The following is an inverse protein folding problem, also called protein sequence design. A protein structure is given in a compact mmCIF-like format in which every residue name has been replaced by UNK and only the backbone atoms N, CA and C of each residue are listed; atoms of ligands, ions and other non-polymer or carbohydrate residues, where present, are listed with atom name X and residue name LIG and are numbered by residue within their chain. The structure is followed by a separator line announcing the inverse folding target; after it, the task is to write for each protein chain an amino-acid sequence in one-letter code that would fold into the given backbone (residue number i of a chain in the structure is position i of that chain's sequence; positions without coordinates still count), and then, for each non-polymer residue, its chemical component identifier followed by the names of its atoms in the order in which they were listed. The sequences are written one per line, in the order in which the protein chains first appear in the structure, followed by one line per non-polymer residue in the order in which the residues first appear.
data_IF_260707072278
#
_entry.id   IF_260707072278
#
_cell.length_a   1.000
_cell.length_b   1.000
_cell.length_c   1.000
_cell.angle_alpha   90.00
_cell.angle_beta   90.00
_cell.angle_gamma   90.00
#
_symmetry.space_group_name_H-M   'P 1'
#
loop_
_entity.id
_entity.type
_entity.pdbx_description
1 polymer ?
#
# COMPACT_ATOMS: atom_id res chain seq x y z
N UNK A 1 5.18 40.10 42.88
CA UNK A 1 4.59 38.80 41.11
C UNK A 1 3.16 39.76 41.25
N UNK A 2 3.31 40.09 40.29
CA UNK A 2 2.55 41.27 39.79
C UNK A 2 0.99 40.17 39.04
N UNK A 3 -0.02 40.81 39.25
CA UNK A 3 -1.36 39.30 38.77
C UNK A 3 -1.29 39.66 37.34
N UNK A 4 -0.57 39.98 36.44
CA UNK A 4 0.03 39.64 35.07
C UNK A 4 1.00 38.71 35.19
N UNK A 5 1.82 38.18 35.97
CA UNK A 5 2.78 37.19 35.96
C UNK A 5 1.88 36.02 36.10
N UNK A 6 1.14 35.91 37.33
CA UNK A 6 0.02 34.81 37.74
C UNK A 6 -1.09 34.63 36.50
N UNK A 7 -1.10 35.64 35.87
CA UNK A 7 -2.47 35.18 34.85
C UNK A 7 -1.14 34.52 33.93
N UNK A 8 0.11 34.73 32.76
CA UNK A 8 0.38 34.04 32.18
C UNK A 8 1.31 32.80 32.65
N UNK A 9 1.36 32.82 34.08
CA UNK A 9 1.78 31.37 34.54
C UNK A 9 0.98 30.45 34.59
N UNK A 10 -0.81 30.45 34.84
CA UNK A 10 -1.92 29.81 34.55
C UNK A 10 -2.25 29.42 33.50
N UNK A 11 -1.86 30.39 32.09
CA UNK A 11 -2.41 30.06 31.05
C UNK A 11 -0.98 29.33 30.37
N UNK A 12 -0.08 29.40 30.72
CA UNK A 12 0.74 28.31 30.42
C UNK A 12 1.22 26.73 31.47
N UNK A 13 0.42 27.17 32.41
CA UNK A 13 0.31 25.43 33.15
C UNK A 13 -1.18 24.59 32.31
N UNK A 14 -2.10 25.56 31.75
CA UNK A 14 -2.95 25.10 31.28
C UNK A 14 -2.64 24.21 30.13
N UNK A 15 -1.84 24.82 29.25
CA UNK A 15 -0.85 23.75 28.03
C UNK A 15 -0.44 22.59 28.24
N UNK A 16 -0.49 22.41 29.41
CA UNK A 16 0.30 21.15 29.73
C UNK A 16 -0.65 20.05 30.08
N UNK A 17 -0.94 19.28 28.91
CA UNK A 17 -1.81 17.78 29.20
C UNK A 17 -3.00 17.75 28.97
N UNK A 18 -3.64 18.05 27.23
CA UNK A 18 -4.42 17.94 27.04
C UNK A 18 -4.19 16.94 25.82
N UNK A 19 -4.17 15.88 26.11
CA UNK A 19 -4.14 14.67 24.97
C UNK A 19 -5.62 14.74 24.32
N UNK A 20 -5.64 14.99 23.27
CA UNK A 20 -7.20 14.82 22.18
C UNK A 20 -7.57 13.39 22.91
N UNK A 21 -9.09 13.55 23.15
CA UNK A 21 -9.73 12.53 23.58
C UNK A 21 -9.42 11.18 21.99
N UNK A 22 -10.19 10.17 22.44
CA UNK A 22 -9.86 8.90 21.30
C UNK A 22 -10.96 9.96 19.84
N UNK A 23 -11.72 10.10 20.16
CA UNK A 23 -13.12 11.26 19.19
C UNK A 23 -12.34 12.03 18.69
N UNK A 24 -11.47 12.95 19.39
CA UNK A 24 -11.04 14.31 18.77
C UNK A 24 -9.54 13.74 17.81
N UNK A 25 -9.04 12.95 18.52
CA UNK A 25 -8.20 11.92 17.08
C UNK A 25 -8.72 11.32 15.86
N UNK A 26 -10.01 10.69 16.06
CA UNK A 26 -10.30 10.29 15.23
C UNK A 26 -10.84 11.20 13.90
N UNK A 27 -11.72 12.64 14.37
CA UNK A 27 -11.82 13.88 13.66
C UNK A 27 -10.68 14.38 13.08
N UNK A 28 -9.40 14.27 13.55
CA UNK A 28 -8.86 14.95 12.81
C UNK A 28 -8.04 13.95 12.00
N UNK A 29 -7.92 12.45 11.98
CA UNK A 29 -7.56 11.63 10.55
C UNK A 29 -8.59 11.47 9.85
N UNK A 30 -9.66 11.56 10.39
CA UNK A 30 -11.11 12.10 8.88
C UNK A 30 -10.85 13.21 8.19
N UNK A 31 -10.46 14.26 8.96
CA UNK A 31 -10.14 15.83 7.80
C UNK A 31 -8.95 15.52 7.17
N UNK A 32 -7.96 14.49 7.63
CA UNK A 32 -6.51 14.66 7.25
C UNK A 32 -7.05 13.83 5.96
N UNK A 33 -7.66 12.88 6.49
CA UNK A 33 -8.02 12.29 5.08
C UNK A 33 -8.89 12.61 3.95
N UNK A 34 -10.00 13.42 4.12
CA UNK A 34 -10.61 14.04 3.15
C UNK A 34 -10.14 15.42 2.63
N UNK A 35 -9.44 15.73 3.16
CA UNK A 35 -7.89 16.30 2.61
C UNK A 35 -7.06 15.75 1.18
N UNK A 36 -6.56 14.62 1.71
CA UNK A 36 -5.83 13.98 1.11
C UNK A 36 -6.84 13.22 -0.25
N UNK A 37 -7.93 12.28 -0.54
CA UNK A 37 -8.95 11.85 -0.88
C UNK A 37 -9.55 13.24 -2.15
N UNK A 38 -9.63 14.63 -1.46
CA UNK A 38 -9.93 15.76 -2.06
C UNK A 38 -8.74 16.14 -3.30
N UNK A 39 -7.96 16.23 -2.62
CA UNK A 39 -6.43 16.33 -3.55
C UNK A 39 -6.20 15.27 -4.74
N UNK A 40 -6.24 14.19 -4.08
CA UNK A 40 -6.25 13.15 -5.65
C UNK A 40 -7.13 13.12 -6.78
N UNK A 41 -8.50 13.36 -6.16
CA UNK A 41 -9.83 13.60 -6.82
C UNK A 41 -9.52 15.41 -7.92
N UNK A 42 -8.82 15.92 -7.02
CA UNK A 42 -8.37 17.57 -8.16
C UNK A 42 -7.57 17.13 -9.07
N UNK A 43 -6.35 16.11 -8.93
CA UNK A 43 -5.21 16.28 -9.95
C UNK A 43 -5.04 15.46 -10.46
N UNK A 44 -5.62 15.54 -11.87
CA UNK A 44 -5.78 14.37 -13.08
C UNK A 44 -4.97 13.47 -13.27
N UNK A 45 -3.64 13.38 -13.01
CA UNK A 45 -2.69 12.27 -13.01
C UNK A 45 -2.78 10.99 -11.99
N UNK A 46 -3.30 11.75 -10.91
CA UNK A 46 -3.72 11.03 -9.66
C UNK A 46 -4.35 10.02 -10.01
N UNK A 47 -5.53 10.71 -10.68
CA UNK A 47 -6.96 9.82 -10.83
C UNK A 47 -6.82 8.92 -11.85
N UNK A 48 -5.47 9.45 -12.84
CA UNK A 48 -5.50 8.62 -13.79
C UNK A 48 -4.50 7.15 -13.66
N UNK A 49 -3.19 7.43 -12.08
CA UNK A 49 -2.86 6.38 -11.77
C UNK A 49 -3.71 5.25 -11.37
N UNK A 50 -4.99 5.49 -10.57
CA UNK A 50 -5.70 4.86 -9.96
C UNK A 50 -6.92 4.09 -10.90
N UNK A 51 -6.76 4.28 -11.98
CA UNK A 51 -8.01 4.55 -12.75
C UNK A 51 -7.48 3.95 -14.25
N UNK A 52 -7.01 4.72 -15.13
CA UNK A 52 -6.64 4.56 -16.12
C UNK A 52 -5.23 3.94 -16.49
N UNK A 53 -3.94 3.75 -15.57
CA UNK A 53 -3.24 2.62 -15.83
C UNK A 53 -3.55 1.46 -15.30
N UNK A 54 -4.25 1.16 -14.07
CA UNK A 54 -4.66 -0.71 -14.32
C UNK A 54 -5.57 -1.06 -15.65
N UNK A 55 -6.20 -0.36 -15.75
CA UNK A 55 -7.13 -0.60 -16.98
C UNK A 55 -6.16 -1.54 -18.31
N UNK A 56 -5.01 -0.19 -18.48
CA UNK A 56 -4.38 -0.15 -19.70
C UNK A 56 -3.84 -1.58 -19.47
N UNK A 57 -2.78 -1.74 -18.14
CA UNK A 57 -2.01 -2.96 -17.95
C UNK A 57 -3.09 -4.50 -18.06
N UNK A 58 -4.00 -3.85 -17.12
CA UNK A 58 -4.43 -5.25 -17.44
C UNK A 58 -5.14 -5.99 -19.03
N UNK A 59 -5.36 -4.77 -19.82
CA UNK A 59 -5.86 -5.04 -20.91
C UNK A 59 -4.57 -5.27 -22.12
N UNK A 60 -3.65 -5.43 -21.20
CA UNK A 60 -1.99 -5.36 -22.36
C UNK A 60 -1.89 -6.65 -21.77
N UNK A 61 -1.70 -7.29 -20.63
CA UNK A 61 -1.01 -8.40 -20.00
C UNK A 61 -2.46 -9.27 -20.67
N UNK A 62 -3.67 -9.34 -20.53
CA UNK A 62 -4.61 -9.98 -20.80
C UNK A 62 -4.61 -10.30 -22.19
N UNK A 63 -3.99 -9.35 -23.17
CA UNK A 63 -4.48 -10.02 -24.57
C UNK A 63 -3.20 -10.12 -25.35
N UNK A 64 -2.01 -9.04 -24.86
CA UNK A 64 -1.08 -9.24 -25.42
C UNK A 64 -0.03 -10.58 -24.66
N UNK A 65 0.10 -10.86 -23.45
CA UNK A 65 0.20 -12.18 -23.13
C UNK A 65 -0.37 -13.15 -23.26
N UNK A 66 -1.68 -13.11 -22.92
CA UNK A 66 -2.39 -13.93 -23.18
C UNK A 66 -2.60 -14.97 -24.45
N UNK A 67 -2.15 -14.65 -25.27
CA UNK A 67 -1.98 -15.15 -26.77
C UNK A 67 -0.74 -16.03 -26.66
N UNK A 68 0.21 -15.72 -26.42
CA UNK A 68 1.46 -16.03 -26.40
C UNK A 68 1.82 -17.13 -24.64
N UNK A 69 1.31 -17.25 -24.11
CA UNK A 69 1.81 -17.72 -22.48
C UNK A 69 0.62 -19.08 -22.31
N UNK A 70 1.38 -20.19 -22.33
CA UNK A 70 0.47 -21.64 -22.16
C UNK A 70 1.14 -22.16 -20.74
N UNK A 71 -0.15 -22.13 -19.52
CA UNK A 71 0.05 -22.40 -18.38
C UNK A 71 -0.08 -24.18 -18.23
N UNK A 72 0.59 -24.80 -17.58
CA UNK A 72 1.02 -25.87 -17.15
C UNK A 72 -0.56 -26.46 -17.01
N UNK A 73 -1.56 -27.62 -17.38
CA UNK A 73 -2.70 -28.00 -16.87
C UNK A 73 -3.88 -27.13 -18.17
N UNK A 74 -3.72 -26.52 -19.17
CA UNK A 74 -4.53 -25.85 -19.87
C UNK A 74 -5.03 -24.82 -18.77
N UNK A 75 -4.93 -24.20 -17.93
CA UNK A 75 -5.35 -23.30 -17.09
C UNK A 75 -5.36 -21.78 -17.87
N UNK A 76 -6.43 -20.92 -17.70
CA UNK A 76 -6.55 -19.62 -18.39
C UNK A 76 -5.53 -18.80 -17.89
N UNK A 77 -4.69 -18.32 -18.82
CA UNK A 77 -3.52 -17.15 -18.52
C UNK A 77 -3.91 -15.82 -17.21
N UNK A 78 -5.29 -15.51 -18.03
CA UNK A 78 -6.07 -14.24 -17.90
C UNK A 78 -7.10 -14.66 -16.13
N UNK A 79 -7.23 -15.92 -15.66
CA UNK A 79 -7.37 -16.18 -14.52
C UNK A 79 -6.45 -15.97 -13.69
N UNK A 80 -5.10 -16.18 -14.15
CA UNK A 80 -3.74 -16.97 -13.31
C UNK A 80 -3.07 -15.21 -13.43
N UNK A 81 -3.34 -14.21 -13.64
CA UNK A 81 -2.76 -13.44 -14.32
C UNK A 81 -3.18 -11.94 -13.46
N UNK A 82 -3.98 -12.00 -13.29
CA UNK A 82 -5.38 -11.40 -12.99
C UNK A 82 -4.98 -10.46 -11.86
N UNK A 83 -5.05 -11.74 -10.62
CA UNK A 83 -4.64 -11.55 -9.27
C UNK A 83 -3.27 -10.94 -8.99
N UNK A 84 -2.11 -11.09 -9.92
CA UNK A 84 -0.88 -10.99 -9.65
C UNK A 84 -1.20 -9.24 -10.76
N UNK A 85 -1.61 -8.88 -11.36
CA UNK A 85 -1.83 -7.49 -11.41
C UNK A 85 -2.47 -6.70 -10.58
N UNK A 86 -3.54 -7.31 -9.65
CA UNK A 86 -3.96 -6.60 -8.62
C UNK A 86 -3.23 -6.41 -7.77
N UNK A 87 -2.05 -7.56 -7.73
CA UNK A 87 -0.86 -7.04 -6.19
C UNK A 87 0.13 -6.28 -6.92
N UNK A 88 0.22 -6.36 -8.30
CA UNK A 88 1.28 -5.25 -8.46
C UNK A 88 0.72 -4.01 -8.63
N UNK A 89 -0.17 -3.34 -9.19
CA UNK A 89 -0.45 -2.18 -8.67
C UNK A 89 -0.95 -1.47 -7.88
N UNK A 90 -1.41 -2.65 -6.45
CA UNK A 90 -1.57 -1.82 -5.35
C UNK A 90 -0.12 -2.04 -4.23
N UNK A 91 1.33 -2.83 -5.17
CA UNK A 91 2.31 -2.67 -4.62
C UNK A 91 2.92 -1.24 -5.15
N UNK A 92 2.48 -1.39 -6.27
CA UNK A 92 3.49 -0.07 -7.22
C UNK A 92 2.54 1.53 -6.57
N UNK A 93 1.67 1.11 -6.14
CA UNK A 93 0.65 2.48 -5.65
C UNK A 93 1.17 3.02 -4.55
N UNK A 94 1.71 2.10 -3.80
CA UNK A 94 1.96 2.73 -2.40
C UNK A 94 3.22 3.46 -2.27
N UNK A 95 4.02 3.40 -3.78
CA UNK A 95 5.00 4.46 -3.52
C UNK A 95 4.56 5.81 -3.64
N UNK A 96 3.14 5.85 -4.13
CA UNK A 96 2.61 7.38 -3.80
C UNK A 96 2.56 8.10 -2.54
N UNK A 97 2.35 6.97 -1.34
CA UNK A 97 2.07 7.60 -0.26
C UNK A 97 3.41 8.15 0.36
N UNK A 98 4.86 7.39 0.34
CA UNK A 98 6.05 8.04 0.05
C UNK A 98 6.29 9.42 -0.80
N UNK A 99 6.05 9.57 -1.74
CA UNK A 99 6.37 10.57 -2.27
C UNK A 99 5.92 11.86 -1.93
N UNK A 100 4.42 11.52 -1.84
CA UNK A 100 3.14 12.75 -1.55
C UNK A 100 3.67 13.20 0.04
N UNK A 101 4.28 12.60 0.90
CA UNK A 101 4.55 12.73 2.08
C UNK A 101 6.18 13.66 2.36
N UNK A 102 6.99 12.91 1.29
CA UNK A 102 8.43 13.95 0.70
C UNK A 102 7.60 15.41 0.41
N UNK A 103 6.19 15.19 -0.35
CA UNK A 103 6.07 16.60 -1.04
C UNK A 103 5.32 17.65 0.31
N UNK A 104 4.58 16.94 0.36
CA UNK A 104 3.87 17.81 1.89
C UNK A 104 5.20 18.32 2.65
N UNK A 105 6.25 17.19 2.93
CA UNK A 105 7.62 18.19 3.69
C UNK A 105 8.19 19.48 3.34
N UNK A 106 8.37 19.05 1.90
CA UNK A 106 9.17 20.16 0.77
C UNK A 106 8.18 21.04 0.86
N UNK A 107 6.97 21.21 0.81
CA UNK A 107 5.99 22.03 0.96
C UNK A 107 5.92 23.23 2.12
N UNK A 108 6.76 22.72 2.97
CA UNK A 108 6.33 23.63 4.71
C UNK A 108 4.92 23.41 5.02
N UNK A 109 4.07 22.43 4.57
CA UNK A 109 2.81 21.68 5.14
C UNK A 109 3.18 21.40 6.72
N UNK A 110 4.54 20.64 7.38
CA UNK A 110 4.25 20.16 8.75
C UNK A 110 4.29 21.26 9.29
N UNK A 111 4.99 22.75 9.19
CA UNK A 111 4.91 23.94 9.69
C UNK A 111 4.21 24.08 10.16
N UNK A 112 2.83 24.32 9.22
CA UNK A 112 1.63 24.94 8.81
C UNK A 112 0.63 24.08 9.74
N UNK A 113 1.16 22.55 9.97
CA UNK A 113 0.26 21.97 11.08
C UNK A 113 0.47 21.79 12.37
N UNK A 114 2.13 22.35 12.58
CA UNK A 114 2.63 22.86 14.19
C UNK A 114 2.19 23.64 14.90
N UNK A 115 1.00 24.70 14.16
CA UNK A 115 0.57 25.54 14.83
C UNK A 115 -0.88 25.06 15.22
N UNK A 116 -1.26 24.11 14.52
CA UNK A 116 -2.72 23.90 14.82
C UNK A 116 -2.73 22.84 16.01
N UNK A 117 -3.73 22.98 17.01
CA UNK A 117 -3.99 22.01 18.58
C UNK A 117 -4.26 20.58 17.69
N UNK A 118 -3.63 20.19 16.92
CA UNK A 118 -3.87 18.80 16.18
C UNK A 118 -3.33 17.76 17.00
N UNK A 119 -3.79 16.17 16.56
CA UNK A 119 -3.05 14.77 16.83
C UNK A 119 -1.72 14.87 15.69
N UNK A 120 0.16 15.35 16.24
CA UNK A 120 0.47 14.96 14.90
C UNK A 120 0.54 14.05 14.30
N UNK A 121 0.23 12.53 14.73
CA UNK A 121 0.57 11.40 14.26
C UNK A 121 -0.83 11.50 13.00
N UNK A 122 -1.96 12.21 13.36
CA UNK A 122 -3.35 12.57 12.24
C UNK A 122 -2.93 12.87 10.67
N UNK A 123 -1.57 13.28 10.67
CA UNK A 123 -1.24 13.70 9.53
C UNK A 123 -0.55 12.27 8.68
N UNK A 124 -0.10 11.23 8.87
CA UNK A 124 0.36 9.89 8.98
C UNK A 124 -0.65 9.04 8.65
N UNK A 125 -1.54 8.99 9.92
CA UNK A 125 -2.52 8.25 9.38
C UNK A 125 -3.80 8.49 8.61
N UNK A 126 -3.98 9.88 8.18
CA UNK A 126 -4.82 10.13 7.32
C UNK A 126 -3.89 10.36 5.66
N UNK A 127 -3.22 10.48 5.66
CA UNK A 127 -2.33 9.73 4.88
C UNK A 127 -2.44 8.49 3.70
N UNK A 128 -2.10 7.60 4.97
CA UNK A 128 -2.12 6.34 4.74
C UNK A 128 -3.52 5.45 4.69
N UNK A 129 -4.56 6.25 5.50
CA UNK A 129 -5.82 6.00 4.92
C UNK A 129 -6.33 6.47 4.21
N UNK A 130 -6.30 7.71 2.95
CA UNK A 130 -6.28 8.41 1.99
C UNK A 130 -6.00 7.27 0.67
N UNK A 131 -4.75 7.01 1.03
CA UNK A 131 -4.30 6.03 -0.09
C UNK A 131 -4.67 4.36 -0.39
N UNK A 132 -4.92 3.72 0.99
CA UNK A 132 -5.81 2.55 1.22
C UNK A 132 -6.85 2.68 0.62
N UNK A 133 -7.66 3.90 0.77
CA UNK A 133 -9.14 4.14 0.06
C UNK A 133 -8.51 4.04 -1.39
N UNK A 134 -7.98 4.96 -1.90
CA UNK A 134 -7.34 4.90 -3.21
C UNK A 134 -7.22 3.50 -3.95
N UNK A 135 -6.19 2.76 -3.01
CA UNK A 135 -6.11 1.38 -3.70
C UNK A 135 -7.54 0.41 -3.27
N UNK A 136 -8.50 0.61 -2.98
CA UNK A 136 -9.75 -0.29 -2.62
C UNK A 136 -10.05 0.25 -4.23
N UNK A 137 -10.22 1.39 -4.24
CA UNK A 137 -10.72 2.25 -5.82
C UNK A 137 -9.46 1.77 -7.11
N UNK A 138 -8.92 1.30 -6.96
CA UNK A 138 -7.78 0.44 -7.83
C UNK A 138 -7.98 -0.44 -7.96
N UNK A 139 -8.54 -1.26 -6.80
CA UNK A 139 -9.09 -2.77 -6.78
C UNK A 139 -10.22 -3.00 -7.41
N UNK A 140 -10.93 -2.15 -7.34
CA UNK A 140 -12.25 -2.24 -7.76
C UNK A 140 -12.45 -2.30 -9.31
N UNK A 141 -11.50 -1.51 -9.40
CA UNK A 141 -11.52 -0.86 -11.39
C UNK A 141 -11.03 -2.43 -11.46
N UNK A 142 -10.01 -2.56 -11.06
CA UNK A 142 -9.04 -4.63 -11.83
C UNK A 142 -10.31 -4.94 -12.09
N UNK A 143 -10.86 -5.69 -11.03
CA UNK A 143 -11.63 -6.49 -10.74
C UNK A 143 -13.13 -6.28 -11.71
N UNK A 144 -13.60 -4.98 -11.53
CA UNK A 144 -14.35 -5.03 -13.09
C UNK A 144 -14.12 -4.63 -14.76
N UNK A 145 -13.07 -4.36 -14.38
CA UNK A 145 -12.10 -4.99 -15.88
C UNK A 145 -12.29 -6.39 -15.91
N UNK A 146 -11.63 -7.10 -14.96
CA UNK A 146 -10.82 -8.71 -15.11
C UNK A 146 -12.50 -9.07 -15.53
N UNK A 147 -13.24 -8.67 -14.71
CA UNK A 147 -15.09 -9.54 -15.17
C UNK A 147 -14.91 -9.32 -16.85
N UNK A 148 -15.09 -7.88 -17.07
CA UNK A 148 -15.11 -7.61 -18.75
C UNK A 148 -14.72 -8.32 -19.95
N UNK A 149 -13.10 -8.77 -19.50
CA UNK A 149 -12.66 -9.56 -20.04
C UNK A 149 -12.69 -10.70 -20.16
N UNK A 150 -13.63 -11.44 -18.82
CA UNK A 150 -13.63 -12.69 -19.27
C UNK A 150 -13.23 -13.23 -17.94
N UNK A 151 -12.81 -12.82 -17.41
CA UNK A 151 -12.14 -13.05 -15.39
C UNK A 151 -13.59 -13.94 -14.90
N UNK A 152 -13.59 -15.09 -14.24
CA UNK A 152 -14.67 -15.45 -13.42
C UNK A 152 -13.89 -15.95 -12.10
N UNK A 153 -14.12 -15.21 -10.99
CA UNK A 153 -13.80 -16.47 -9.42
C UNK A 153 -14.57 -17.27 -9.38
N UNK A 154 -13.55 -18.77 -9.17
CA UNK A 154 -14.02 -20.12 -8.78
C UNK A 154 -14.77 -20.02 -7.27
N UNK A 155 -14.66 -19.22 -6.66
CA UNK A 155 -15.02 -19.46 -4.91
C UNK A 155 -16.33 -18.43 -4.48
N UNK A 156 -16.64 -18.45 -3.72
CA UNK A 156 -18.19 -17.77 -2.73
C UNK A 156 -17.36 -16.47 -2.63
N UNK A 157 -18.46 -15.79 -2.88
CA UNK A 157 -17.86 -13.85 -2.57
C UNK A 157 -17.92 -13.54 -1.40
N UNK A 158 -17.99 -14.21 -0.25
CA UNK A 158 -16.63 -14.00 0.46
C UNK A 158 -15.23 -14.58 0.57
N UNK A 159 -14.95 -15.19 0.03
CA UNK A 159 -13.45 -15.69 -0.34
C UNK A 159 -13.16 -14.74 -1.08
N UNK A 160 -13.78 -14.47 -1.73
CA UNK A 160 -12.94 -13.99 -2.74
C UNK A 160 -13.34 -11.98 -2.44
N UNK A 161 -13.82 -11.23 -1.41
CA UNK A 161 -13.67 -10.19 -0.66
C UNK A 161 -12.78 -10.58 0.67
N UNK A 162 -12.28 -11.53 1.52
CA UNK A 162 -10.91 -12.18 1.77
C UNK A 162 -9.93 -11.93 1.02
N UNK A 163 -9.81 -11.99 -0.19
CA UNK A 163 -8.48 -11.64 -1.04
C UNK A 163 -8.23 -10.25 -1.24
N UNK A 164 -9.43 -9.73 -1.63
CA UNK A 164 -9.21 -8.12 -1.58
C UNK A 164 -8.75 -7.57 -0.41
N UNK A 165 -9.31 -8.09 0.91
CA UNK A 165 -9.33 -7.46 2.43
C UNK A 165 -7.75 -8.12 1.98
N UNK A 166 -7.28 -8.82 2.19
CA UNK A 166 -5.50 -9.40 2.27
C UNK A 166 -4.89 -8.52 1.29
N UNK A 167 -5.02 -8.41 -0.04
CA UNK A 167 -4.05 -7.75 -0.93
C UNK A 167 -4.29 -5.98 -0.50
N UNK A 168 -5.21 -5.73 0.40
CA UNK A 168 -5.23 -4.17 0.76
C UNK A 168 -4.76 -4.09 2.33
N UNK A 169 -4.75 -5.15 3.04
CA UNK A 169 -4.01 -4.91 4.17
C UNK A 169 -2.56 -5.03 3.63
N UNK A 170 -1.91 -5.51 2.58
CA UNK A 170 -0.39 -5.33 2.72
C UNK A 170 -0.19 -3.87 1.48
N UNK A 171 -1.43 -3.71 0.83
CA UNK A 171 -1.23 -2.19 0.58
C UNK A 171 -1.12 -1.42 1.44
N UNK A 172 -1.73 -1.30 2.37
CA UNK A 172 -1.23 -0.17 3.25
C UNK A 172 -0.36 -0.93 4.41
N UNK A 173 0.17 -1.87 4.32
CA UNK A 173 1.70 -2.20 5.15
C UNK A 173 2.69 -1.55 4.43
N UNK A 174 2.77 -1.61 3.18
CA UNK A 174 3.63 -1.24 2.08
C UNK A 174 3.44 0.43 2.71
N UNK A 175 2.30 1.12 2.43
CA UNK A 175 2.55 2.39 2.50
C UNK A 175 2.85 3.07 3.80
N UNK A 176 3.24 2.19 4.90
CA UNK A 176 3.77 2.64 5.64
C UNK A 176 5.46 2.67 5.76
N UNK A 177 5.83 1.55 5.07
CA UNK A 177 6.76 0.97 4.42
C UNK A 177 7.75 2.34 3.96
N UNK A 178 6.79 2.75 2.62
CA UNK A 178 7.19 3.93 1.61
C UNK A 178 6.94 5.01 2.35
N UNK A 179 6.44 5.57 3.77
CA UNK A 179 6.41 6.69 4.34
C UNK A 179 7.42 6.81 4.95
N UNK A 180 8.05 5.98 5.42
CA UNK A 180 9.41 6.17 5.54
C UNK A 180 10.51 6.44 4.73
N UNK A 181 10.54 5.85 4.03
CA UNK A 181 11.25 5.95 3.01
C UNK A 181 10.68 7.59 2.56
N UNK A 182 9.94 8.76 2.66
CA UNK A 182 9.09 9.26 1.80
C UNK A 182 9.83 10.92 3.06
N UNK A 183 9.70 10.39 4.62
CA UNK A 183 10.14 10.75 5.89
C UNK A 183 11.71 11.00 5.56
N UNK A 184 12.85 10.10 4.81
CA UNK A 184 13.98 10.47 4.88
C UNK A 184 14.70 10.83 3.68
N UNK A 185 13.26 11.09 2.43
CA UNK A 185 14.07 11.70 1.44
C UNK A 185 13.60 13.42 1.97
N UNK A 186 14.77 14.16 1.26
CA UNK A 186 15.04 16.18 1.17
C UNK A 186 13.80 16.43 0.10
N UNK A 187 13.40 15.48 -0.88
CA UNK A 187 12.66 16.19 -2.44
C UNK A 187 11.73 14.97 -2.67
N UNK A 188 10.42 14.72 -3.04
CA UNK A 188 9.73 14.06 -4.36
C UNK A 188 10.69 13.40 -4.97
N UNK A 189 11.78 13.71 -5.60
CA UNK A 189 12.17 12.78 -6.61
C UNK A 189 13.47 12.06 -6.06
N UNK A 190 14.00 12.47 -4.97
CA UNK A 190 14.24 11.51 -3.69
C UNK A 190 13.77 10.30 -3.40
N UNK A 191 12.50 10.39 -2.88
CA UNK A 191 11.45 9.61 -2.38
C UNK A 191 11.53 8.51 -3.53
N UNK A 192 11.03 9.10 -4.92
CA UNK A 192 10.69 8.52 -6.01
C UNK A 192 11.62 7.67 -6.34
N UNK A 193 12.81 7.82 -6.50
CA UNK A 193 14.02 7.27 -6.83
C UNK A 193 14.74 5.93 -5.66
N UNK A 194 14.66 6.61 -4.59
CA UNK A 194 14.26 5.58 -3.77
C UNK A 194 13.64 4.03 -3.83
N UNK A 195 12.27 4.86 -3.85
CA UNK A 195 11.03 4.06 -4.04
C UNK A 195 11.25 2.58 -4.57
N UNK A 196 11.41 3.34 -6.43
CA UNK A 196 11.35 2.36 -7.05
C UNK A 196 12.92 1.55 -7.06
N UNK A 197 13.74 1.78 -6.74
CA UNK A 197 15.11 0.91 -6.37
C UNK A 197 14.53 -0.47 -5.24
N UNK A 198 13.41 0.33 -4.59
CA UNK A 198 13.15 -0.63 -3.35
C UNK A 198 11.76 -2.01 -3.98
N UNK A 199 11.04 -0.97 -4.50
CA UNK A 199 9.55 -0.92 -4.87
C UNK A 199 9.86 -2.36 -6.51
N UNK A 200 10.42 -1.75 -7.30
CA UNK A 200 10.56 -2.68 -8.49
C UNK A 200 10.81 -3.80 -8.30
N UNK A 201 12.74 -4.32 -7.75
CA UNK A 201 12.63 -5.99 -7.36
C UNK A 201 11.90 -6.60 -7.06
N UNK A 202 10.90 -5.78 -5.69
CA UNK A 202 10.00 -6.61 -4.89
C UNK A 202 9.26 -6.89 -6.12
N UNK A 203 8.35 -6.49 -6.92
CA UNK A 203 7.36 -6.65 -7.85
C UNK A 203 7.81 -7.75 -8.94
N UNK A 204 8.83 -7.54 -9.49
CA UNK A 204 9.19 -8.05 -10.60
C UNK A 204 9.81 -9.19 -10.18
N UNK A 205 10.43 -9.51 -8.81
CA UNK A 205 11.30 -10.74 -9.02
C UNK A 205 9.85 -11.36 -7.90
N UNK A 206 8.90 -11.86 -8.23
CA UNK A 206 7.89 -12.21 -7.96
C UNK A 206 7.03 -13.31 -8.28
N UNK A 207 5.64 -13.82 -8.38
CA UNK A 207 5.24 -14.98 -8.78
C UNK A 207 4.04 -14.09 -9.49
N UNK A 208 3.81 -12.90 -9.84
CA UNK A 208 2.50 -12.12 -9.81
C UNK A 208 2.17 -12.11 -11.17
N UNK A 209 3.33 -12.20 -12.19
CA UNK A 209 3.09 -11.84 -13.84
C UNK A 209 3.45 -13.56 -13.93
N UNK A 210 4.48 -13.98 -13.66
CA UNK A 210 5.11 -15.59 -14.34
C UNK A 210 5.50 -16.44 -13.49
N UNK A 211 4.86 -17.87 -13.48
CA UNK A 211 5.17 -18.93 -12.60
C UNK A 211 6.52 -18.84 -12.60
N UNK A 212 7.23 -18.81 -11.42
CA UNK A 212 8.23 -19.48 -10.80
C UNK A 212 9.27 -20.71 -11.22
N UNK A 213 8.27 -21.64 -11.62
CA UNK A 213 8.30 -23.28 -11.73
C UNK A 213 10.01 -23.19 -12.76
N UNK A 214 9.75 -22.18 -13.57
CA UNK A 214 10.90 -22.19 -14.60
C UNK A 214 11.92 -21.24 -14.50
N UNK A 215 12.25 -20.68 -13.45
CA UNK A 215 12.91 -19.57 -12.73
C UNK A 215 14.41 -20.45 -12.52
N UNK A 216 15.92 -20.08 -12.57
CA UNK A 216 16.95 -20.58 -11.57
C UNK A 216 16.66 -20.90 -9.95
N UNK A 217 17.28 -21.65 -9.96
CA UNK A 217 17.34 -22.05 -8.18
C UNK A 217 17.20 -21.10 -7.30
N UNK A 218 18.63 -19.84 -7.62
CA UNK A 218 18.89 -18.92 -6.77
C UNK A 218 17.25 -18.12 -6.89
N UNK A 219 17.00 -17.71 -7.56
CA UNK A 219 16.03 -16.70 -7.77
C UNK A 219 15.00 -17.02 -7.46
N UNK A 220 14.23 -18.32 -7.82
CA UNK A 220 13.04 -18.93 -7.10
C UNK A 220 13.20 -18.83 -5.63
N UNK A 221 14.39 -19.12 -4.81
CA UNK A 221 13.95 -18.71 -3.24
C UNK A 221 13.70 -17.75 -3.06
N UNK A 222 14.31 -16.82 -3.90
CA UNK A 222 14.04 -15.14 -3.50
C UNK A 222 12.42 -14.78 -4.04
N UNK A 223 11.98 -15.36 -4.98
CA UNK A 223 10.79 -15.45 -5.46
C UNK A 223 9.39 -16.05 -4.52
N UNK A 224 10.18 -17.41 -3.60
CA UNK A 224 9.37 -18.16 -2.82
C UNK A 224 8.98 -16.91 -1.61
N UNK A 225 9.99 -16.60 -1.25
CA UNK A 225 9.98 -15.71 0.37
C UNK A 225 10.09 -14.59 0.17
N UNK A 226 9.62 -13.67 -1.42
CA UNK A 226 9.16 -12.76 -1.58
C UNK A 226 7.53 -12.48 -0.96
N UNK A 227 7.29 -11.20 -0.03
CA UNK A 227 5.87 -10.96 0.39
C UNK A 227 4.97 -10.62 -1.09
N UNK A 228 5.58 -10.22 -1.70
CA UNK A 228 4.18 -9.80 -2.90
C UNK A 228 4.07 -11.28 -3.66
N UNK A 229 4.98 -12.73 -3.55
CA UNK A 229 5.19 -13.64 -4.22
C UNK A 229 3.35 -14.59 -3.33
N UNK A 230 3.92 -14.16 -1.67
CA UNK A 230 2.69 -14.84 -1.30
C UNK A 230 1.67 -14.27 -0.95
N UNK A 231 1.53 -12.83 -1.15
CA UNK A 231 0.24 -12.00 -0.71
C UNK A 231 -0.63 -12.46 -2.88
N UNK A 232 -0.15 -12.58 -3.54
CA UNK A 232 -0.35 -12.90 -5.00
C UNK A 232 -0.99 -14.33 -4.77
N UNK A 233 0.03 -15.38 -4.38
CA UNK A 233 -0.63 -16.85 -4.10
C UNK A 233 -2.07 -16.79 -3.06
N UNK A 234 -2.00 -16.14 -2.39
CA UNK A 234 -3.05 -16.08 -1.20
C UNK A 234 -4.61 -15.60 -2.08
N UNK A 235 -4.45 -14.75 -2.80
CA UNK A 235 -5.55 -13.64 -3.33
C UNK A 235 -5.91 -14.93 -4.49
N UNK A 236 -4.95 -15.82 -5.33
CA UNK A 236 -5.27 -16.66 -6.57
C UNK A 236 -6.41 -17.94 -5.98
N UNK A 237 -5.73 -18.40 -4.72
CA UNK A 237 -6.45 -19.40 -3.78
C UNK A 237 -7.47 -18.76 -3.34
N UNK A 238 -7.85 -17.12 -2.85
CA UNK A 238 -8.58 -17.15 -2.61
C UNK A 238 -9.76 -16.71 -3.32
N UNK A 239 -9.22 -16.54 -4.32
CA UNK A 239 -10.71 -16.28 -5.99
C UNK A 239 -10.70 -17.50 -6.81
N UNK A 240 -10.18 -18.34 -5.96
CA UNK A 240 -10.64 -20.27 -6.74
C UNK A 240 -9.62 -19.91 -8.02
N UNK A 241 -8.46 -19.43 -8.55
CA UNK A 241 -7.91 -19.02 -9.16
C UNK A 241 -6.64 -20.02 -9.48
N UNK A 242 -6.10 -20.12 -10.90
CA UNK A 242 -4.88 -21.04 -11.05
C UNK A 242 -3.50 -20.89 -10.24
N UNK A 243 -3.29 -21.72 -9.40
CA UNK A 243 -2.18 -21.19 -9.00
C UNK A 243 -0.52 -22.14 -8.98
N UNK A 244 -0.03 -21.82 -10.19
CA UNK A 244 0.94 -23.00 -10.37
C UNK A 244 1.93 -23.19 -9.34
N UNK A 245 2.38 -23.59 -8.39
CA UNK A 245 3.10 -23.55 -7.42
C UNK A 245 4.23 -25.34 -7.24
N UNK A 246 5.58 -24.99 -6.87
CA UNK A 246 6.14 -26.42 -6.82
C UNK A 246 5.46 -27.16 -6.48
N UNK A 247 5.52 -28.25 -6.38
CA UNK A 247 5.09 -29.76 -5.44
C UNK A 247 5.62 -29.66 -4.17
N UNK A 248 6.72 -29.02 -4.52
CA UNK A 248 7.54 -28.93 -2.88
C UNK A 248 8.09 -27.80 -2.78
N UNK A 249 7.85 -27.23 -1.86
CA UNK A 249 8.06 -25.34 -2.14
C UNK A 249 8.34 -25.29 -0.34
N UNK A 250 8.85 -23.87 -0.49
CA UNK A 250 9.29 -23.48 0.82
C UNK A 250 7.98 -22.70 2.12
N UNK A 251 8.24 -22.81 3.18
CA UNK A 251 6.88 -22.42 4.13
C UNK A 251 5.82 -21.45 3.53
N UNK A 252 6.59 -20.25 2.65
CA UNK A 252 5.57 -19.44 2.32
C UNK A 252 4.97 -19.93 1.13
N UNK A 253 5.05 -20.89 0.50
CA UNK A 253 4.78 -21.53 -0.86
C UNK A 253 3.39 -22.49 -0.48
N UNK A 254 3.67 -23.19 0.54
CA UNK A 254 2.52 -24.18 0.92
C UNK A 254 1.48 -23.57 2.06
N UNK A 255 2.06 -22.56 2.55
CA UNK A 255 1.15 -21.37 3.43
C UNK A 255 1.11 -19.91 2.69
N UNK A 256 0.65 -19.34 1.96
CA UNK A 256 0.42 -18.32 1.14
C UNK A 256 0.13 -17.46 1.85
N UNK A 257 -1.48 -17.88 2.55
CA UNK A 257 -2.18 -16.93 3.24
C UNK A 257 -1.57 -16.76 4.67
N UNK A 258 -0.83 -17.29 5.53
CA UNK A 258 -0.32 -17.25 6.30
C UNK A 258 1.06 -15.99 6.19
N UNK A 259 1.68 -16.93 5.44
CA UNK A 259 2.89 -16.05 4.87
C UNK A 259 2.68 -14.31 5.19
N UNK A 260 1.43 -14.22 3.88
CA UNK A 260 1.20 -13.01 3.65
C UNK A 260 0.50 -11.92 4.44
N UNK A 261 -0.38 -12.66 5.31
CA UNK A 261 -0.61 -12.21 6.82
C UNK A 261 0.55 -11.65 7.40
N UNK A 262 1.79 -12.89 7.95
CA UNK A 262 2.64 -12.23 8.40
C UNK A 262 3.54 -11.30 8.19
N UNK A 263 3.59 -10.62 6.74
CA UNK A 263 4.03 -10.15 6.29
C UNK A 263 4.01 -8.70 6.31
N UNK A 264 2.41 -8.56 6.33
CA UNK A 264 1.65 -7.76 6.37
C UNK A 264 1.72 -7.03 7.74
N UNK A 265 1.65 -7.95 8.89
CA UNK A 265 1.65 -7.15 9.85
C UNK A 265 3.39 -7.04 10.41
N UNK A 266 3.96 -8.12 10.05
CA UNK A 266 5.68 -7.60 10.42
C UNK A 266 5.79 -6.12 9.90
N UNK A 267 5.07 -5.59 8.32
CA UNK A 267 5.98 -4.57 8.06
C UNK A 267 4.76 -3.49 8.59
N UNK A 268 3.68 -3.33 9.14
CA UNK A 268 2.96 -2.68 9.86
C UNK A 268 3.85 -2.80 11.65
N UNK A 269 4.00 -3.42 12.08
CA UNK A 269 4.86 -3.62 13.54
C UNK A 269 6.40 -2.97 13.61
N UNK A 270 6.61 -2.69 12.28
CA UNK A 270 8.11 -2.20 12.04
C UNK A 270 8.40 -0.67 11.67
N UNK A 271 7.56 -0.87 10.45
CA UNK A 271 7.48 0.25 9.57
C UNK A 271 6.53 1.91 10.76
N UNK A 272 5.21 1.30 10.93
CA UNK A 272 4.24 2.17 11.62
C UNK A 272 4.92 3.27 12.83
N UNK A 273 5.29 2.45 14.17
CA UNK A 273 6.51 2.92 14.88
C UNK A 273 7.57 3.91 14.13
N UNK A 274 8.68 3.31 13.56
CA UNK A 274 9.58 3.80 12.39
C UNK A 274 8.98 5.44 11.81
N UNK A 275 7.57 4.77 11.35
CA UNK A 275 7.40 6.61 10.36
C UNK A 275 7.68 7.53 11.81
N UNK A 276 6.69 7.18 12.68
CA UNK A 276 5.87 8.02 14.11
C UNK A 276 7.10 8.94 14.48
N UNK A 277 7.99 8.23 15.12
CA UNK A 277 9.32 8.34 15.15
C UNK A 277 9.82 9.61 14.40
N UNK A 278 10.37 8.87 12.77
CA UNK A 278 11.16 9.98 12.04
C UNK A 278 10.16 11.35 11.53
N UNK A 279 8.97 11.02 11.79
CA UNK A 279 7.95 12.52 11.78
C UNK A 279 8.57 13.15 12.90
N UNK A 280 8.36 12.64 13.92
CA UNK A 280 8.27 13.31 15.12
C UNK A 280 9.59 14.10 14.95
N UNK A 281 10.80 13.39 14.88
CA UNK A 281 12.33 14.39 14.82
C UNK A 281 12.21 15.45 13.66
N UNK A 282 11.20 14.84 12.63
CA UNK A 282 11.29 16.22 11.58
C UNK A 282 10.75 17.31 12.27
N UNK A 283 9.92 17.00 13.31
CA UNK A 283 8.75 17.88 13.40
C UNK A 283 8.94 18.98 14.72
N UNK A 284 10.69 18.35 15.50
CA UNK A 284 10.71 18.67 16.49
C UNK A 284 12.14 19.87 16.16
N UNK A 285 12.99 19.29 14.79
CA UNK A 285 14.25 20.45 14.61
C UNK A 285 13.42 21.41 14.08
#
# INVERSE_FOLDING_TARGET
MSTVELAITAASRERVGFLPSLAARAKDVVVMTRRNLVHILREPMQLSDVTVQPVLFTVLFVYVFGSGMSLPGGASYTAFVLPGLLTMNLVTSSMGTGVGLAQDLSNGMVERFRTLPMWRASVLVGRTVADLLSAAVCSAVVAVVGLAVGWRPGHALLSVLAGFGVALLFSYALAWATACIGLLAKEPESAMSVGFVVIFPLAFVSNALVPTLHMPSWLRVIADWNPVSSVTASVRDLFGNPNPLPLHGSWPVEHPLGAALIWSVALIAVAAPFASFLFRRRTTD
#
